data_IF_837333976354
#
_entry.id   IF_837333976354
#
_cell.length_a   1.000
_cell.length_b   1.000
_cell.length_c   1.000
_cell.angle_alpha   90.00
_cell.angle_beta   90.00
_cell.angle_gamma   90.00
#
_symmetry.space_group_name_H-M   'P 1'
#
loop_
_entity.id
_entity.type
_entity.pdbx_description
1 polymer ?
#
# COMPACT_ATOMS: atom_id res chain seq x y z
N UNK A 1 10.08 -18.59 -19.16
CA UNK A 1 11.18 -17.58 -19.14
C UNK A 1 10.46 -16.16 -18.91
N UNK A 2 9.51 -15.70 -18.61
CA UNK A 2 8.93 -14.01 -18.93
C UNK A 2 8.44 -13.70 -17.50
N UNK A 3 8.59 -14.58 -16.08
CA UNK A 3 8.27 -14.38 -15.31
C UNK A 3 9.30 -13.47 -14.38
N UNK A 4 10.65 -13.45 -14.59
CA UNK A 4 11.78 -13.06 -14.53
C UNK A 4 12.43 -11.72 -14.43
N UNK A 5 11.44 -10.87 -15.05
CA UNK A 5 11.35 -9.18 -15.43
C UNK A 5 10.30 -8.56 -15.10
N UNK A 6 10.80 -7.28 -14.43
CA UNK A 6 10.00 -6.35 -14.01
C UNK A 6 9.56 -5.64 -15.09
N UNK A 7 7.88 -5.21 -14.84
CA UNK A 7 7.10 -4.83 -15.53
C UNK A 7 7.09 -3.49 -15.52
N UNK A 8 6.74 -2.71 -16.76
CA UNK A 8 6.81 -1.04 -16.71
C UNK A 8 5.82 -0.70 -15.21
N UNK A 9 4.38 -1.25 -15.17
CA UNK A 9 3.80 -1.27 -14.04
C UNK A 9 4.57 -1.66 -12.70
N UNK A 10 5.33 -2.83 -12.84
CA UNK A 10 6.34 -2.94 -11.27
C UNK A 10 7.46 -1.47 -11.48
N UNK A 11 7.62 -1.35 -11.94
CA UNK A 11 8.61 -0.18 -11.95
C UNK A 11 8.19 1.05 -10.92
N UNK A 12 6.88 1.28 -11.88
CA UNK A 12 6.18 2.87 -11.56
C UNK A 12 5.71 2.32 -10.18
N UNK A 13 5.40 1.10 -9.43
CA UNK A 13 5.75 1.09 -8.08
C UNK A 13 6.48 0.55 -7.33
N UNK A 14 7.26 0.11 -7.86
CA UNK A 14 8.77 0.13 -6.99
C UNK A 14 9.75 1.66 -7.16
N UNK A 15 9.11 2.72 -7.90
CA UNK A 15 9.45 3.70 -7.91
C UNK A 15 8.41 4.98 -6.69
N UNK A 16 7.64 4.44 -6.75
CA UNK A 16 7.01 5.04 -5.68
C UNK A 16 7.12 4.79 -4.32
N UNK A 17 7.59 3.52 -4.09
CA UNK A 17 7.99 2.61 -2.74
C UNK A 17 8.94 3.34 -2.38
N UNK A 18 10.06 3.98 -3.97
CA UNK A 18 11.52 4.00 -3.02
C UNK A 18 10.99 5.52 -2.65
N UNK A 19 10.01 6.64 -3.31
CA UNK A 19 10.11 7.83 -2.37
C UNK A 19 9.54 7.81 -0.96
N UNK A 20 8.13 6.54 -1.06
CA UNK A 20 7.17 6.44 0.08
C UNK A 20 8.40 6.28 1.00
N UNK A 21 9.13 4.94 1.23
CA UNK A 21 10.18 4.62 2.36
C UNK A 21 11.07 5.27 2.24
N UNK A 22 12.01 6.02 1.69
CA UNK A 22 12.88 6.14 1.65
C UNK A 22 12.51 8.05 2.17
N UNK A 23 11.62 8.47 2.71
CA UNK A 23 10.64 9.80 3.20
C UNK A 23 10.92 9.44 4.63
N UNK A 24 10.82 7.95 4.83
CA UNK A 24 10.48 7.65 6.55
C UNK A 24 11.83 7.46 7.35
N UNK A 25 11.68 7.67 8.42
CA UNK A 25 13.24 8.18 9.42
C UNK A 25 13.46 6.39 9.42
N UNK A 26 14.79 6.02 9.62
CA UNK A 26 15.02 4.42 9.91
C UNK A 26 14.54 3.67 10.73
N UNK A 27 14.27 4.15 11.63
CA UNK A 27 13.36 3.53 12.73
C UNK A 27 12.17 3.06 12.46
N UNK A 28 11.00 3.78 11.88
CA UNK A 28 10.18 3.51 11.13
C UNK A 28 9.54 2.70 10.02
N UNK A 29 10.78 2.29 9.23
CA UNK A 29 10.59 1.19 8.54
C UNK A 29 11.00 0.10 9.00
N UNK A 30 9.73 -0.76 8.01
CA UNK A 30 9.53 -2.39 8.72
C UNK A 30 10.66 -2.69 7.40
N UNK A 31 10.84 -4.27 8.46
CA UNK A 31 11.86 -5.00 7.53
C UNK A 31 11.44 -4.98 6.11
N UNK A 32 10.17 -5.16 6.06
CA UNK A 32 10.29 -5.12 3.85
C UNK A 32 10.59 -4.29 3.20
N UNK A 33 10.52 -2.99 3.72
CA UNK A 33 10.89 -1.78 3.20
C UNK A 33 12.10 -1.40 3.27
N UNK A 34 12.83 -1.84 4.56
CA UNK A 34 14.43 -1.94 4.24
C UNK A 34 15.06 -2.65 3.07
N UNK A 35 14.70 -3.66 2.97
CA UNK A 35 14.76 -4.97 2.19
C UNK A 35 14.54 -5.10 0.88
N UNK A 36 13.40 -4.04 0.70
CA UNK A 36 12.81 -3.42 -0.95
C UNK A 36 13.96 -2.48 -0.61
N UNK A 37 14.25 -1.53 -0.50
CA UNK A 37 15.54 0.00 -0.83
C UNK A 37 16.88 -0.78 -0.61
N UNK A 38 17.07 -2.16 -0.25
CA UNK A 38 18.46 -2.53 -0.23
C UNK A 38 18.52 -3.25 -1.70
N UNK A 39 17.45 -4.34 -1.95
CA UNK A 39 17.48 -4.97 -3.44
C UNK A 39 17.25 -3.76 -4.37
N UNK A 40 16.55 -2.83 -4.45
CA UNK A 40 15.71 -2.13 -5.16
C UNK A 40 17.21 -1.33 -5.46
N UNK A 41 18.41 -0.58 -4.79
CA UNK A 41 19.70 -0.13 -5.02
C UNK A 41 20.57 -1.02 -5.63
N UNK A 42 20.29 -2.25 -5.94
CA UNK A 42 21.21 -2.90 -6.96
C UNK A 42 21.34 -2.58 -8.21
N UNK A 43 22.09 -2.55 -8.81
CA UNK A 43 22.64 -2.51 -10.61
C UNK A 43 22.41 -3.31 -11.22
N UNK A 44 23.11 -4.98 -10.75
CA UNK A 44 22.89 -5.78 -11.72
C UNK A 44 22.44 -6.81 -10.55
N UNK A 45 21.11 -7.07 -10.90
CA UNK A 45 20.28 -7.93 -10.22
C UNK A 45 20.11 -9.28 -10.24
N UNK A 46 20.51 -10.29 -9.31
CA UNK A 46 20.15 -11.90 -9.60
C UNK A 46 18.81 -11.98 -10.37
N UNK A 47 18.45 -13.16 -10.24
CA UNK A 47 16.86 -13.67 -10.86
C UNK A 47 16.30 -14.19 -9.53
N UNK A 48 16.81 -14.45 -8.78
CA UNK A 48 16.48 -14.43 -7.00
C UNK A 48 16.19 -12.74 -6.60
N UNK A 49 16.90 -12.10 -6.91
CA UNK A 49 16.77 -10.51 -6.15
C UNK A 49 15.56 -10.15 -6.93
N UNK A 50 15.18 -10.30 -8.45
CA UNK A 50 13.90 -9.63 -8.72
C UNK A 50 12.71 -10.70 -8.67
N UNK A 51 13.04 -11.46 -8.45
CA UNK A 51 11.38 -12.79 -7.97
C UNK A 51 11.31 -11.74 -6.15
N UNK A 52 12.33 -11.85 -5.08
CA UNK A 52 12.17 -11.13 -4.58
C UNK A 52 11.70 -9.65 -4.07
N UNK A 53 12.05 -8.79 -5.45
CA UNK A 53 11.31 -7.71 -5.23
C UNK A 53 9.79 -7.57 -6.20
N UNK A 54 9.74 -8.15 -7.38
CA UNK A 54 8.07 -8.63 -7.39
C UNK A 54 7.41 -8.79 -6.62
N UNK A 55 7.91 -10.06 -5.35
CA UNK A 55 6.90 -10.78 -4.34
C UNK A 55 6.74 -9.38 -3.16
N UNK A 56 7.80 -8.30 -2.81
CA UNK A 56 7.39 -7.05 -2.16
C UNK A 56 6.33 -6.18 -2.77
N UNK A 57 7.03 -5.60 -4.36
CA UNK A 57 5.72 -5.22 -5.12
C UNK A 57 4.42 -5.31 -5.08
N UNK A 58 4.42 -6.97 -5.15
CA UNK A 58 2.60 -7.05 -4.62
C UNK A 58 2.18 -7.35 -3.94
N UNK A 59 3.29 -7.51 -2.66
CA UNK A 59 2.34 -6.97 -1.51
C UNK A 59 2.13 -5.73 -1.18
N UNK A 60 2.22 -4.55 -1.33
CA UNK A 60 2.78 -3.64 -1.69
C UNK A 60 1.14 -3.11 -2.41
N UNK A 61 0.96 -3.58 -3.52
CA UNK A 61 0.02 -3.42 -4.40
C UNK A 61 -1.29 -3.88 -3.35
N UNK A 62 -1.27 -4.94 -2.94
CA UNK A 62 -2.39 -5.41 -2.05
C UNK A 62 -2.77 -4.85 -0.92
N UNK A 63 -1.64 -4.42 -0.50
CA UNK A 63 -1.69 -3.57 1.04
C UNK A 63 -2.43 -2.25 0.68
N UNK A 64 -2.01 -1.31 -0.38
CA UNK A 64 -2.76 -0.62 -1.02
C UNK A 64 -4.44 -1.25 -1.15
N UNK A 65 -4.43 -1.53 -2.08
CA UNK A 65 -5.80 -2.55 -2.02
C UNK A 65 -6.69 -2.45 -1.30
N UNK A 66 -6.37 -2.90 0.04
CA UNK A 66 -6.88 -3.43 1.45
C UNK A 66 -7.19 -1.81 2.03
N UNK A 67 -5.82 -0.68 1.80
CA UNK A 67 -6.78 0.66 3.11
C UNK A 67 -7.35 0.71 2.00
N UNK A 68 -7.75 1.36 0.78
CA UNK A 68 -8.39 2.04 -0.03
C UNK A 68 -10.06 0.96 0.17
N UNK A 69 -10.05 0.08 0.33
CA UNK A 69 -11.73 -1.13 0.60
C UNK A 69 -11.22 -0.58 2.21
N UNK A 70 -10.85 -0.49 3.30
CA UNK A 70 -11.38 -0.09 4.13
C UNK A 70 -11.64 1.51 4.15
N UNK A 71 -10.62 2.18 3.92
CA UNK A 71 -11.83 3.68 3.85
C UNK A 71 -12.73 4.18 2.94
N UNK A 72 -13.27 2.91 2.46
CA UNK A 72 -14.45 3.22 1.77
C UNK A 72 -15.48 2.31 2.36
N UNK A 73 -15.12 1.34 3.60
CA UNK A 73 -15.91 0.74 4.70
C UNK A 73 -16.38 1.96 5.54
N UNK A 74 -15.47 1.92 6.34
CA UNK A 74 -15.09 3.46 7.12
C UNK A 74 -15.90 4.36 6.59
N UNK A 75 -15.62 4.72 5.76
CA UNK A 75 -16.82 6.13 5.19
C UNK A 75 -17.90 5.75 4.88
N UNK A 76 -18.80 4.81 4.91
CA UNK A 76 -20.10 4.32 4.81
C UNK A 76 -20.91 3.85 5.79
N UNK A 77 -19.76 3.33 6.91
CA UNK A 77 -20.29 3.46 7.98
C UNK A 77 -20.65 4.63 9.23
N UNK A 78 -19.87 5.72 8.81
CA UNK A 78 -19.71 7.11 8.93
C UNK A 78 -20.59 7.54 8.62
N UNK A 79 -21.33 7.54 7.58
CA UNK A 79 -22.55 7.87 6.80
C UNK A 79 -24.02 7.39 7.31
N UNK A 80 -23.40 6.19 7.54
CA UNK A 80 -25.05 5.57 8.01
C UNK A 80 -25.64 5.92 9.53
N UNK A 81 -24.33 6.28 10.33
CA UNK A 81 -24.01 6.79 11.92
C UNK A 81 -24.60 7.84 11.58
N UNK A 82 -24.12 9.04 10.64
CA UNK A 82 -24.57 10.45 10.17
C UNK A 82 -26.25 10.55 10.45
N UNK A 83 -26.71 9.69 8.98
CA UNK A 83 -27.99 9.39 8.91
C UNK A 83 -29.09 8.76 10.04
N UNK A 84 -28.69 8.15 10.67
CA UNK A 84 -29.08 7.14 12.31
C UNK A 84 -29.24 8.61 13.01
N UNK A 85 -28.20 9.74 13.61
CA UNK A 85 -28.59 10.66 14.18
C UNK A 85 -29.49 11.51 13.74
N UNK A 86 -29.11 11.99 12.55
CA UNK A 86 -30.10 13.05 11.99
C UNK A 86 -31.64 12.67 12.40
N UNK A 87 -31.49 11.36 12.39
CA UNK A 87 -33.30 10.82 12.33
C UNK A 87 -33.50 10.68 13.56
N UNK A 88 -32.83 10.49 14.48
CA UNK A 88 -32.90 10.31 16.16
C UNK A 88 -32.94 11.86 16.86
N UNK A 89 -32.40 13.25 15.73
CA UNK A 89 -32.28 14.76 16.46
C UNK A 89 -33.68 14.98 16.48
N UNK A 90 -34.36 14.38 15.24
CA UNK A 90 -35.95 14.81 14.61
C UNK A 90 -36.66 14.63 15.69
N UNK A 91 -37.22 12.99 15.56
CA UNK A 91 -37.62 12.56 16.86
C UNK A 91 -37.68 13.38 17.93
N UNK A 92 -36.51 13.54 18.58
CA UNK A 92 -36.43 14.09 20.28
C UNK A 92 -36.76 15.40 19.89
N UNK A 93 -36.33 16.23 18.81
CA UNK A 93 -37.83 17.92 18.72
C UNK A 93 -38.66 17.71 18.22
N UNK A 94 -39.45 16.96 19.16
CA UNK A 94 -40.96 16.90 18.85
C UNK A 94 -41.50 16.85 20.44
#
# INVERSE_FOLDING_TARGET
MAETVLTADDLRLADEMSQLYGAKSKDDLSDNEVEFLRLFAVKNRSEACVRKLKLLIKLYRQEKRFLAAKGKTENMLKRERDAKQKLLDKLISW
#
